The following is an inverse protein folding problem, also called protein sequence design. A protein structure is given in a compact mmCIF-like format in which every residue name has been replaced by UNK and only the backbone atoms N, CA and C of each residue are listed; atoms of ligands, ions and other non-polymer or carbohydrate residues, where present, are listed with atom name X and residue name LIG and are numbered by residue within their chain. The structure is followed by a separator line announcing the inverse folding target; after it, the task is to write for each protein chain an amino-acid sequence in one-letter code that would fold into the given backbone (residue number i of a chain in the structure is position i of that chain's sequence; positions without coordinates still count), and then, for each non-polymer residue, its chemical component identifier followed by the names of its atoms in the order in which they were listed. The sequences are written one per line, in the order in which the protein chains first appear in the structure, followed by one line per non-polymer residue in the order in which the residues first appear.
data_IF_417151661838
#
_entry.id   IF_417151661838
#
_cell.length_a   1.000
_cell.length_b   1.000
_cell.length_c   1.000
_cell.angle_alpha   90.00
_cell.angle_beta   90.00
_cell.angle_gamma   90.00
#
_symmetry.space_group_name_H-M   'P 1'
#
loop_
_entity.id
_entity.type
_entity.pdbx_description
1 polymer ?
#
# COMPACT_ATOMS: atom_id res chain seq x y z
N UNK A 1 -11.13 21.24 6.61
CA UNK A 1 -11.44 20.09 7.24
C UNK A 1 -12.49 19.26 6.13
N UNK A 2 -12.31 18.02 5.77
CA UNK A 2 -12.97 17.53 4.89
C UNK A 2 -13.21 15.99 5.65
N UNK A 3 -14.24 15.74 5.08
CA UNK A 3 -15.23 14.35 5.27
C UNK A 3 -15.67 13.74 4.44
N UNK A 4 -15.49 12.21 4.77
CA UNK A 4 -16.20 11.30 4.04
C UNK A 4 -17.02 10.57 4.55
N UNK A 5 -18.43 9.76 4.31
CA UNK A 5 -19.05 8.64 4.29
C UNK A 5 -19.13 7.72 4.30
N UNK A 6 -19.13 6.38 4.72
CA UNK A 6 -18.98 4.58 4.08
C UNK A 6 -20.14 3.57 4.61
N UNK A 7 -20.58 3.25 4.26
CA UNK A 7 -21.47 2.01 4.81
C UNK A 7 -20.47 1.01 4.99
N UNK A 8 -20.11 0.70 6.03
CA UNK A 8 -19.16 -0.89 5.79
C UNK A 8 -20.33 -1.86 6.13
N UNK A 9 -20.70 -3.06 6.26
CA UNK A 9 -21.26 -4.14 6.22
C UNK A 9 -20.16 -5.25 6.21
N UNK A 10 -20.69 -6.08 7.34
CA UNK A 10 -19.61 -7.49 7.55
C UNK A 10 -21.05 -8.25 7.88
N UNK A 11 -20.56 -9.59 7.34
CA UNK A 11 -20.90 -11.10 8.01
C UNK A 11 -20.22 -12.57 8.38
N UNK A 12 -21.24 -13.41 8.40
CA UNK A 12 -20.11 -14.40 8.74
C UNK A 12 -19.58 -15.23 6.85
N UNK A 13 -20.43 -14.50 5.68
CA UNK A 13 -19.67 -15.17 4.39
C UNK A 13 -19.03 -13.58 3.62
N UNK A 14 -18.41 -13.07 4.78
CA UNK A 14 -18.15 -11.50 3.85
C UNK A 14 -18.18 -10.18 4.40
N UNK A 15 -17.67 -9.26 3.44
CA UNK A 15 -17.97 -7.85 3.56
C UNK A 15 -17.88 -6.93 2.76
N UNK A 16 -18.77 -6.02 2.61
CA UNK A 16 -18.85 -5.20 1.82
C UNK A 16 -18.22 -3.57 2.61
N UNK A 17 -17.64 -2.30 1.65
CA UNK A 17 -17.11 -1.30 2.21
C UNK A 17 -15.63 -1.01 2.87
N UNK A 18 -15.42 -2.80 3.11
CA UNK A 18 -14.27 -2.62 4.00
C UNK A 18 -12.77 -2.56 3.25
N UNK A 19 -12.67 -2.76 1.85
CA UNK A 19 -11.49 -2.72 0.68
C UNK A 19 -11.40 -0.70 1.01
N UNK A 20 -12.61 -0.34 0.49
CA UNK A 20 -12.33 1.19 0.40
C UNK A 20 -12.19 1.81 1.60
N UNK A 21 -13.07 1.12 3.00
CA UNK A 21 -12.25 2.10 3.98
C UNK A 21 -10.61 1.80 3.90
N UNK A 22 -10.19 0.55 3.82
CA UNK A 22 -8.71 0.39 4.09
C UNK A 22 -8.06 1.62 2.82
N UNK A 23 -8.26 1.49 2.24
CA UNK A 23 -7.83 2.25 0.76
C UNK A 23 -8.00 4.38 1.12
N UNK A 24 -8.95 4.13 2.07
CA UNK A 24 -9.10 5.86 2.57
C UNK A 24 -7.91 5.63 3.74
N UNK A 25 -8.02 4.97 4.64
CA UNK A 25 -7.18 4.64 6.05
C UNK A 25 -5.55 4.66 5.36
N UNK A 26 -5.28 3.93 4.66
CA UNK A 26 -3.66 4.28 4.06
C UNK A 26 -3.63 5.72 3.12
N UNK A 27 -4.72 6.47 2.54
CA UNK A 27 -4.41 7.46 1.92
C UNK A 27 -4.40 8.82 3.28
N UNK A 28 -4.50 8.60 4.59
CA UNK A 28 -4.02 9.30 5.89
C UNK A 28 -5.42 9.94 5.97
N UNK A 29 -6.65 9.29 5.58
CA UNK A 29 -8.07 9.67 6.38
C UNK A 29 -7.94 8.81 7.79
N UNK A 30 -8.59 10.27 8.97
CA UNK A 30 -8.81 8.66 9.77
C UNK A 30 -10.23 8.88 9.81
N UNK A 31 -10.80 7.66 11.04
CA UNK A 31 -12.01 7.53 11.47
C UNK A 31 -12.55 8.48 12.28
N UNK A 32 -13.90 9.36 12.09
CA UNK A 32 -14.13 10.65 12.83
C UNK A 32 -15.22 9.72 13.96
N UNK A 33 -16.63 9.04 13.13
CA UNK A 33 -17.17 8.71 14.08
C UNK A 33 -17.48 7.36 13.40
N UNK A 34 -18.03 6.39 14.24
CA UNK A 34 -18.67 4.86 13.40
C UNK A 34 -20.13 5.48 14.16
N UNK A 35 -21.12 4.90 13.38
CA UNK A 35 -22.38 5.11 13.50
C UNK A 35 -23.11 3.43 13.51
N UNK A 36 -23.77 2.34 14.46
CA UNK A 36 -23.75 1.54 13.89
C UNK A 36 -25.49 1.50 13.56
N UNK A 37 -25.60 0.72 12.80
CA UNK A 37 -26.99 0.72 11.64
C UNK A 37 -27.71 -0.43 11.72
N UNK A 38 -27.57 -1.16 12.32
CA UNK A 38 -27.92 -2.47 12.71
C UNK A 38 -28.18 -3.03 11.66
N UNK A 39 -28.76 -4.86 11.45
CA UNK A 39 -29.11 -6.07 10.62
C UNK A 39 -29.03 -5.22 8.82
N UNK A 40 -28.07 -5.63 8.46
CA UNK A 40 -28.32 -5.15 6.64
C UNK A 40 -28.93 -6.24 5.79
N UNK A 41 -29.72 -7.30 6.86
CA UNK A 41 -30.85 -8.42 5.91
C UNK A 41 -30.82 -9.40 6.43
N UNK A 42 -32.04 -10.14 6.79
CA UNK A 42 -31.97 -11.45 7.31
C UNK A 42 -31.48 -12.48 6.51
N UNK A 43 -31.59 -12.56 5.08
CA UNK A 43 -31.24 -13.56 4.20
C UNK A 43 -29.87 -13.92 4.40
N UNK A 44 -30.16 -15.13 4.25
CA UNK A 44 -29.21 -16.58 4.47
C UNK A 44 -27.93 -16.04 3.37
N UNK A 45 -26.49 -15.67 4.16
CA UNK A 45 -25.49 -15.43 3.59
C UNK A 45 -25.56 -13.60 3.46
N UNK A 46 -25.89 -13.47 3.74
CA UNK A 46 -25.89 -11.54 3.91
C UNK A 46 -25.12 -11.21 4.72
N UNK A 47 -24.30 -10.08 4.56
CA UNK A 47 -23.68 -9.48 5.66
C UNK A 47 -24.95 -8.82 7.01
N UNK A 48 -24.83 -9.26 7.87
CA UNK A 48 -25.16 -9.24 9.21
C UNK A 48 -25.40 -7.95 10.07
N UNK A 49 -24.15 -6.77 9.91
CA UNK A 49 -24.27 -5.93 10.60
C UNK A 49 -23.75 -4.75 9.25
N UNK A 50 -24.25 -3.53 9.49
CA UNK A 50 -23.97 -2.47 9.10
C UNK A 50 -23.13 -1.64 9.16
N UNK A 51 -22.69 -0.38 9.41
CA UNK A 51 -21.65 0.68 10.55
C UNK A 51 -22.10 1.74 9.31
N UNK A 52 -22.55 3.24 9.72
CA UNK A 52 -21.99 4.44 8.89
C UNK A 52 -20.52 4.54 9.50
N UNK A 53 -19.48 4.83 8.77
CA UNK A 53 -18.24 5.73 8.82
C UNK A 53 -17.96 6.50 8.76
N UNK A 54 -17.73 7.44 9.41
CA UNK A 54 -17.54 8.55 8.83
C UNK A 54 -15.75 8.97 8.69
N UNK A 55 -15.16 9.48 7.92
CA UNK A 55 -13.80 9.82 7.67
C UNK A 55 -13.11 11.48 7.76
N UNK A 56 -12.77 11.49 8.24
CA UNK A 56 -12.17 13.05 8.19
C UNK A 56 -10.59 13.04 7.98
N UNK A 57 -10.02 13.96 7.04
CA UNK A 57 -8.88 14.34 6.52
C UNK A 57 -8.41 16.03 7.55
N UNK A 58 -7.31 16.24 8.14
CA UNK A 58 -6.75 17.60 8.27
C UNK A 58 -5.89 17.81 7.25
N UNK A 59 -6.95 18.35 6.21
CA UNK A 59 -6.02 19.48 5.45
C UNK A 59 -5.14 20.42 6.26
N UNK A 60 -3.76 20.33 5.45
CA UNK A 60 -2.67 20.98 5.94
C UNK A 60 -1.29 20.54 6.37
N UNK A 61 -1.40 18.63 7.01
CA UNK A 61 -0.43 18.48 7.22
C UNK A 61 0.56 17.08 6.70
N UNK A 62 -0.38 16.74 6.37
CA UNK A 62 -0.19 15.31 5.65
C UNK A 62 -0.06 14.80 4.48
N UNK A 63 -0.87 15.62 3.15
CA UNK A 63 -0.61 15.51 1.44
C UNK A 63 0.61 16.17 1.94
N UNK A 64 1.63 16.98 2.07
CA UNK A 64 2.92 16.95 1.69
C UNK A 64 4.13 15.46 2.09
N UNK A 65 4.30 15.07 3.46
CA UNK A 65 4.37 13.85 3.62
C UNK A 65 3.97 12.13 2.84
N UNK A 66 2.46 12.60 2.32
CA UNK A 66 2.01 11.10 1.13
C UNK A 66 2.80 11.53 0.14
N UNK A 67 2.81 12.43 -0.53
CA UNK A 67 3.32 13.29 -1.83
C UNK A 67 4.73 12.67 -1.74
N UNK A 68 5.53 13.16 -0.86
CA UNK A 68 6.85 13.05 -0.39
C UNK A 68 7.26 10.91 -0.75
N UNK A 69 6.32 10.17 0.35
CA UNK A 69 6.44 8.91 0.45
C UNK A 69 6.32 8.57 -1.20
N UNK A 70 4.85 8.96 -1.50
CA UNK A 70 4.74 8.20 -3.26
C UNK A 70 6.27 8.44 -4.20
N UNK A 71 6.42 9.34 -3.71
CA UNK A 71 7.58 9.51 -4.80
C UNK A 71 8.99 9.02 -4.44
N UNK A 72 9.08 9.03 -3.43
CA UNK A 72 10.27 7.64 -3.06
C UNK A 72 10.30 6.53 -3.33
N UNK A 73 8.94 6.21 -2.86
CA UNK A 73 8.85 4.89 -3.64
C UNK A 73 9.14 4.39 -5.11
N UNK A 74 8.35 5.24 -5.91
CA UNK A 74 8.53 5.47 -7.13
C UNK A 74 10.37 5.65 -7.87
N UNK A 75 10.85 6.09 -7.29
CA UNK A 75 12.19 6.49 -7.44
C UNK A 75 13.09 5.04 -7.36
N UNK A 76 12.39 4.51 -5.79
CA UNK A 76 13.17 3.37 -5.42
C UNK A 76 12.72 1.88 -6.20
N UNK A 77 10.85 1.85 -6.82
CA UNK A 77 10.77 0.73 -7.82
C UNK A 77 12.28 1.42 -9.46
N UNK A 78 12.35 2.21 -9.93
CA UNK A 78 13.24 2.70 -10.96
C UNK A 78 14.19 2.33 -10.30
N UNK A 79 14.68 1.78 -9.66
CA UNK A 79 16.54 1.83 -9.26
C UNK A 79 16.35 0.31 -8.96
N UNK A 80 15.57 -0.43 -9.05
CA UNK A 80 15.75 -1.94 -9.07
C UNK A 80 15.38 -2.06 -10.52
N UNK A 81 14.71 -1.83 -11.13
CA UNK A 81 14.76 -1.94 -12.85
C UNK A 81 16.16 -1.86 -13.65
N UNK A 82 16.81 -1.09 -12.74
CA UNK A 82 18.49 -0.91 -13.78
C UNK A 82 19.65 -1.68 -12.87
N UNK A 83 19.12 -1.94 -11.78
CA UNK A 83 20.47 -3.09 -11.51
C UNK A 83 20.05 -4.35 -12.13
N UNK A 84 19.17 -4.51 -12.44
CA UNK A 84 18.79 -5.82 -13.17
C UNK A 84 19.19 -6.29 -14.91
N UNK A 85 19.50 -4.81 -15.33
CA UNK A 85 20.15 -4.70 -16.37
C UNK A 85 21.49 -4.85 -16.56
N UNK A 86 21.58 -4.83 -15.00
CA UNK A 86 23.77 -4.89 -15.27
C UNK A 86 23.92 -5.97 -14.75
N UNK A 87 23.47 -7.12 -14.66
CA UNK A 87 24.08 -8.51 -14.16
C UNK A 87 24.14 -9.00 -15.22
N UNK A 88 24.63 -8.74 -16.46
CA UNK A 88 24.97 -9.21 -17.76
C UNK A 88 26.02 -9.41 -18.22
N UNK A 89 26.93 -9.56 -16.78
CA UNK A 89 28.56 -9.68 -17.31
C UNK A 89 29.40 -10.71 -16.24
N UNK A 90 28.57 -12.04 -16.08
CA UNK A 90 29.80 -12.80 -15.63
C UNK A 90 31.02 -13.30 -16.53
N UNK A 91 32.34 -12.89 -15.75
CA UNK A 91 33.12 -13.26 -16.41
C UNK A 91 33.84 -14.20 -16.08
N UNK A 92 33.71 -15.02 -17.39
CA UNK A 92 33.78 -16.75 -16.75
C UNK A 92 35.51 -16.78 -16.99
N UNK A 93 36.24 -16.30 -16.14
CA UNK A 93 37.80 -16.03 -15.84
C UNK A 93 38.01 -17.39 -15.21
N UNK A 94 38.24 -18.67 -15.70
CA UNK A 94 38.77 -19.81 -15.22
C UNK A 94 40.51 -19.28 -15.18
N UNK A 95 40.33 -19.28 -13.14
CA UNK A 95 41.49 -18.98 -12.71
C UNK A 95 43.24 -20.00 -12.72
N UNK A 96 43.70 -19.72 -14.25
CA UNK A 96 44.87 -20.67 -14.64
C UNK A 96 45.41 -20.07 -15.10
N UNK A 97 46.27 -19.21 -14.94
CA UNK A 97 47.39 -18.36 -15.94
C UNK A 97 48.45 -18.39 -14.75
N UNK A 98 49.87 -18.41 -14.84
CA UNK A 98 51.20 -18.67 -14.79
C UNK A 98 51.62 -16.95 -14.14
N UNK A 99 52.10 -16.59 -12.75
CA UNK A 99 52.70 -15.56 -12.13
C UNK A 99 53.15 -15.19 -12.76
N UNK A 100 53.34 -13.90 -13.77
CA UNK A 100 54.68 -13.54 -14.95
C UNK A 100 55.31 -12.27 -13.38
N UNK A 101 56.73 -12.79 -14.22
CA UNK A 101 57.64 -12.22 -12.91
C UNK A 101 57.88 -10.60 -13.25
N UNK A 102 58.22 -9.80 -12.58
CA UNK A 102 58.11 -8.49 -12.42
C UNK A 102 59.12 -7.66 -13.72
N UNK A 103 58.83 -7.00 -14.95
CA UNK A 103 60.01 -6.72 -15.68
C UNK A 103 60.61 -5.03 -14.77
N UNK A 104 61.67 -4.77 -15.10
CA UNK A 104 62.70 -3.56 -14.67
C UNK A 104 62.37 -2.12 -15.20
#
# INVERSE_FOLDING_TARGET
MTQKALIVRTGPDGHEGLKELNVHLEKGWRVATVSPMGGAGEAEGAPCHAALVVLEQRGEGTTVAIEALERAEREASSVVEEVMRDVGKVIEGNGAGPPDEPLP
#
